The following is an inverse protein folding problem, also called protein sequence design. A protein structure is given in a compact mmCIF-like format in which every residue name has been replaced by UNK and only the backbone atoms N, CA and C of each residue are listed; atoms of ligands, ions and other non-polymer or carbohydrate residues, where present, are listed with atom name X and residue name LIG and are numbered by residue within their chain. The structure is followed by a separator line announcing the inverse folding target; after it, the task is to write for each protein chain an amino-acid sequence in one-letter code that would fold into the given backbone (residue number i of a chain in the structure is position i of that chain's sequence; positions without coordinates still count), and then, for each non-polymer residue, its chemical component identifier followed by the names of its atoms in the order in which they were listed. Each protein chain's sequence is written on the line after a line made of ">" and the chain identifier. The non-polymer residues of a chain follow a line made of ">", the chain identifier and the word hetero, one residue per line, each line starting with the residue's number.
data_IF_006823761968
#
_entry.id   IF_006823761968
#
_cell.length_a   1.000
_cell.length_b   1.000
_cell.length_c   1.000
_cell.angle_alpha   90.00
_cell.angle_beta   90.00
_cell.angle_gamma   90.00
#
_symmetry.space_group_name_H-M   'P 1'
#
loop_
_entity.id
_entity.type
_entity.pdbx_description
1 polymer ?
#
# COMPACT_ATOMS: atom_id res chain seq x y z
N UNK A 1 -5.28 68.40 -24.54
CA UNK A 1 -4.34 67.29 -24.36
C UNK A 1 -5.22 65.89 -23.08
N UNK A 2 -5.34 64.67 -23.63
CA UNK A 2 -5.52 63.44 -23.44
C UNK A 2 -6.95 63.43 -22.38
N UNK A 3 -8.02 63.18 -23.28
CA UNK A 3 -9.29 62.48 -22.98
C UNK A 3 -9.21 61.31 -23.82
N UNK A 4 -9.82 60.55 -23.86
CA UNK A 4 -10.59 59.52 -24.97
C UNK A 4 -9.98 58.28 -24.88
N UNK A 5 -9.30 57.08 -24.35
CA UNK A 5 -8.44 55.99 -24.47
C UNK A 5 -8.70 54.84 -23.36
N UNK A 6 -9.96 55.22 -22.49
CA UNK A 6 -10.24 54.21 -21.77
C UNK A 6 -11.53 53.87 -21.52
N UNK A 7 -12.22 53.62 -22.50
CA UNK A 7 -13.84 52.89 -22.53
C UNK A 7 -14.00 51.68 -23.70
N UNK A 8 -12.98 51.04 -23.59
CA UNK A 8 -12.81 49.33 -24.61
C UNK A 8 -12.83 48.27 -23.80
N UNK A 9 -12.57 47.78 -22.48
CA UNK A 9 -12.78 46.57 -21.96
C UNK A 9 -13.91 46.14 -21.65
N UNK A 10 -14.53 45.73 -22.90
CA UNK A 10 -15.96 44.93 -22.80
C UNK A 10 -15.26 43.55 -21.99
N UNK A 11 -16.16 42.99 -21.07
CA UNK A 11 -16.29 42.08 -20.49
C UNK A 11 -16.24 41.09 -21.29
N UNK A 12 -15.55 40.40 -21.60
CA UNK A 12 -15.53 39.06 -22.07
C UNK A 12 -16.71 37.73 -21.15
N UNK A 13 -17.75 37.07 -21.91
CA UNK A 13 -18.64 36.48 -21.17
C UNK A 13 -17.93 35.11 -20.55
N UNK A 14 -17.95 35.48 -19.23
CA UNK A 14 -17.25 33.84 -18.39
C UNK A 14 -18.12 32.47 -19.04
N UNK A 15 -17.39 32.00 -20.18
CA UNK A 15 -18.39 30.90 -20.50
C UNK A 15 -17.78 31.00 -21.97
N UNK A 16 -17.27 31.28 -22.70
CA UNK A 16 -17.50 31.44 -24.37
C UNK A 16 -15.74 30.23 -24.46
N UNK A 17 -15.82 29.28 -24.68
CA UNK A 17 -15.16 27.84 -25.01
C UNK A 17 -13.83 28.79 -26.14
N UNK A 18 -12.75 28.74 -26.43
CA UNK A 18 -11.90 28.77 -27.63
C UNK A 18 -12.59 28.01 -28.91
N UNK A 19 -13.71 28.50 -29.75
CA UNK A 19 -14.42 27.96 -30.82
C UNK A 19 -13.01 27.12 -31.32
N UNK A 20 -11.38 26.84 -31.42
CA UNK A 20 -10.79 25.79 -31.29
C UNK A 20 -11.40 24.28 -30.95
N UNK A 21 -11.73 24.74 -29.34
CA UNK A 21 -12.15 23.67 -28.91
C UNK A 21 -13.62 22.78 -29.05
N UNK A 22 -14.16 23.64 -29.79
CA UNK A 22 -16.05 23.33 -29.86
C UNK A 22 -15.63 22.53 -31.43
N UNK A 23 -14.72 22.77 -32.18
CA UNK A 23 -14.45 22.31 -33.56
C UNK A 23 -13.77 20.73 -33.15
N UNK A 24 -13.43 20.15 -32.39
CA UNK A 24 -12.74 18.76 -31.82
C UNK A 24 -13.99 17.91 -30.48
N UNK A 25 -15.11 17.93 -31.40
CA UNK A 25 -16.06 17.29 -30.31
C UNK A 25 -15.54 15.72 -31.42
N UNK A 26 -15.78 15.13 -30.55
CA UNK A 26 -15.57 13.27 -30.77
C UNK A 26 -17.09 12.53 -31.51
N UNK A 27 -18.27 13.66 -31.22
CA UNK A 27 -19.70 13.08 -31.16
C UNK A 27 -20.15 13.38 -32.76
N UNK A 28 -19.58 14.93 -33.13
CA UNK A 28 -20.07 15.46 -34.04
C UNK A 28 -18.65 14.96 -35.18
N UNK A 29 -17.75 15.07 -35.07
CA UNK A 29 -16.70 14.78 -36.06
C UNK A 29 -15.66 13.58 -35.48
N UNK A 30 -16.22 12.46 -35.80
CA UNK A 30 -15.41 11.25 -35.04
C UNK A 30 -14.33 11.13 -36.12
N UNK A 31 -14.23 10.67 -37.21
CA UNK A 31 -12.80 10.89 -38.32
C UNK A 31 -12.12 11.82 -38.01
N UNK A 32 -12.49 13.20 -37.99
CA UNK A 32 -11.39 14.31 -37.68
C UNK A 32 -10.61 14.20 -36.50
N UNK A 33 -11.01 13.55 -35.22
CA UNK A 33 -10.74 13.28 -34.01
C UNK A 33 -10.25 12.04 -34.05
N UNK A 34 -10.48 11.07 -34.94
CA UNK A 34 -9.49 10.21 -35.11
C UNK A 34 -8.24 10.35 -35.57
N UNK A 35 -8.13 10.70 -36.90
CA UNK A 35 -7.04 11.64 -37.40
C UNK A 35 -6.02 12.13 -36.11
N UNK A 36 -6.33 13.08 -35.20
CA UNK A 36 -5.38 14.13 -34.76
C UNK A 36 -5.33 12.86 -33.25
N UNK A 37 -5.71 12.10 -32.79
CA UNK A 37 -5.58 11.49 -31.97
C UNK A 37 -4.57 10.21 -32.60
N UNK A 38 -4.84 9.62 -33.78
CA UNK A 38 -3.46 8.74 -34.62
C UNK A 38 -2.28 9.87 -34.98
N UNK A 39 -2.43 11.14 -35.30
CA UNK A 39 -1.40 12.20 -35.78
C UNK A 39 -0.71 11.85 -34.17
N UNK A 40 -0.95 12.44 -32.76
CA UNK A 40 -0.57 12.88 -32.04
C UNK A 40 -0.21 11.52 -31.25
N UNK A 41 -0.49 10.26 -31.22
CA UNK A 41 -0.09 9.06 -31.04
C UNK A 41 1.00 8.42 -31.94
N UNK A 42 1.21 8.59 -33.34
CA UNK A 42 2.44 8.25 -34.39
C UNK A 42 3.47 9.65 -33.46
N UNK A 43 3.34 11.15 -33.56
CA UNK A 43 4.33 11.45 -32.63
C UNK A 43 4.76 11.24 -31.42
N UNK A 44 4.11 10.71 -30.79
CA UNK A 44 4.24 10.45 -28.99
C UNK A 44 5.18 8.99 -29.19
N UNK A 45 4.90 8.73 -30.15
CA UNK A 45 5.56 6.98 -30.37
C UNK A 45 6.85 6.93 -29.68
N UNK A 46 8.09 7.50 -30.52
CA UNK A 46 9.55 7.18 -30.17
C UNK A 46 9.73 7.61 -28.27
N UNK A 47 8.53 8.69 -27.91
CA UNK A 47 8.74 9.12 -26.72
C UNK A 47 7.85 8.05 -25.65
N UNK A 48 7.26 7.41 -26.17
CA UNK A 48 6.26 6.20 -25.33
C UNK A 48 7.70 4.95 -25.90
N UNK A 49 8.38 4.85 -26.66
CA UNK A 49 9.13 3.56 -26.60
C UNK A 49 10.51 3.82 -25.80
N UNK A 50 10.59 4.98 -25.77
CA UNK A 50 11.77 5.88 -25.01
C UNK A 50 11.50 5.43 -23.52
N UNK A 51 10.41 5.75 -23.38
CA UNK A 51 9.78 5.40 -21.98
C UNK A 51 9.41 3.81 -21.65
N UNK A 52 9.16 2.86 -22.20
CA UNK A 52 9.48 1.45 -22.31
C UNK A 52 11.02 0.82 -21.44
N UNK A 53 11.89 1.63 -22.45
CA UNK A 53 12.94 1.00 -21.99
C UNK A 53 13.51 1.31 -20.62
N UNK A 54 12.99 2.45 -19.88
CA UNK A 54 13.50 2.67 -18.86
C UNK A 54 12.66 1.85 -17.92
N UNK A 55 13.48 2.09 -16.97
CA UNK A 55 13.28 0.65 -15.67
C UNK A 55 12.02 1.84 -14.74
N UNK A 56 10.28 0.91 -15.35
CA UNK A 56 9.70 1.50 -14.08
C UNK A 56 9.54 0.68 -12.47
N UNK A 57 8.81 2.00 -11.60
CA UNK A 57 9.59 1.24 -10.07
C UNK A 57 8.47 -0.07 -10.27
N UNK A 58 7.22 -0.35 -11.32
CA UNK A 58 6.58 -1.51 -10.79
C UNK A 58 7.18 -2.77 -11.74
N UNK A 59 8.19 -2.52 -12.97
CA UNK A 59 9.28 -3.50 -13.47
C UNK A 59 10.18 -3.92 -12.60
N UNK A 60 11.34 -2.91 -11.99
CA UNK A 60 12.07 -3.05 -10.78
C UNK A 60 11.42 -3.82 -9.68
N UNK A 61 10.15 -3.80 -9.09
CA UNK A 61 9.31 -4.59 -7.91
C UNK A 61 9.09 -5.90 -8.28
N UNK A 62 8.54 -6.15 -9.63
CA UNK A 62 7.93 -7.10 -10.38
C UNK A 62 10.14 -8.16 -10.79
N UNK A 63 10.78 -7.84 -10.73
CA UNK A 63 12.43 -8.21 -10.92
C UNK A 63 12.54 -9.01 -9.44
N UNK A 64 12.37 -8.46 -8.52
CA UNK A 64 12.74 -8.89 -6.85
C UNK A 64 11.67 -10.21 -6.55
N UNK A 65 10.46 -10.50 -7.56
CA UNK A 65 9.69 -11.37 -6.82
C UNK A 65 10.56 -12.74 -7.01
N UNK A 66 11.48 -13.42 -7.93
CA UNK A 66 12.31 -14.34 -8.16
C UNK A 66 13.30 -14.36 -6.96
N UNK A 67 14.21 -13.39 -6.51
CA UNK A 67 15.30 -13.70 -4.85
C UNK A 67 14.40 -13.65 -4.13
N UNK A 68 13.28 -12.97 -3.70
CA UNK A 68 12.59 -13.18 -2.77
C UNK A 68 11.92 -14.23 -2.61
N UNK A 69 11.34 -14.95 -3.46
CA UNK A 69 10.64 -16.35 -3.56
C UNK A 69 11.93 -17.52 -3.20
N UNK A 70 12.88 -17.07 -3.61
CA UNK A 70 14.44 -18.28 -3.41
C UNK A 70 14.90 -18.04 -2.11
N UNK A 71 14.80 -16.57 -1.74
CA UNK A 71 14.74 -16.61 -0.20
C UNK A 71 14.63 -17.58 0.91
N UNK A 72 12.78 -17.46 0.68
CA UNK A 72 11.71 -17.65 1.14
C UNK A 72 11.86 -19.19 1.26
N UNK A 73 12.39 -19.94 0.42
CA UNK A 73 12.49 -21.48 0.02
C UNK A 73 13.26 -21.98 0.58
N UNK A 74 14.53 -21.42 0.92
CA UNK A 74 15.87 -21.39 1.79
C UNK A 74 15.64 -21.54 3.07
N UNK A 75 14.91 -20.41 3.60
CA UNK A 75 14.35 -19.77 4.63
C UNK A 75 13.81 -21.18 5.31
N UNK A 76 12.68 -21.62 4.63
CA UNK A 76 11.71 -23.08 5.05
C UNK A 76 12.17 -23.60 4.99
N UNK A 77 13.44 -24.51 3.80
CA UNK A 77 13.91 -25.49 3.86
C UNK A 77 14.77 -25.39 4.81
N UNK A 78 15.70 -24.49 5.65
CA UNK A 78 16.33 -24.72 6.99
C UNK A 78 15.60 -25.02 8.02
N UNK A 79 14.40 -23.98 8.23
CA UNK A 79 13.35 -24.47 9.27
C UNK A 79 13.04 -26.02 9.41
N UNK A 80 12.70 -26.49 8.35
CA UNK A 80 12.56 -28.08 8.29
C UNK A 80 13.53 -28.83 8.57
N UNK A 81 14.91 -28.30 7.64
CA UNK A 81 15.76 -29.43 8.45
C UNK A 81 16.29 -29.29 9.88
N UNK A 82 16.02 -28.09 10.57
CA UNK A 82 15.96 -27.62 12.02
C UNK A 82 15.00 -28.66 12.63
N UNK A 83 14.16 -28.51 12.25
CA UNK A 83 13.17 -29.27 12.66
C UNK A 83 13.14 -31.10 13.20
N UNK A 84 13.56 -30.99 11.91
CA UNK A 84 14.14 -32.56 11.51
C UNK A 84 15.75 -32.68 12.72
N UNK A 85 16.21 -31.93 12.71
CA UNK A 85 17.73 -32.16 13.82
C UNK A 85 17.33 -32.08 14.96
N UNK A 86 16.30 -31.67 15.52
CA UNK A 86 15.60 -31.27 16.84
C UNK A 86 15.34 -32.57 17.66
N UNK A 87 15.74 -33.49 18.24
CA UNK A 87 15.15 -34.75 18.71
C UNK A 87 13.72 -34.16 19.31
N UNK A 88 13.05 -34.70 18.94
CA UNK A 88 11.31 -34.43 19.27
C UNK A 88 11.49 -35.25 21.10
N UNK A 89 11.84 -34.13 22.10
CA UNK A 89 10.94 -34.49 23.21
C UNK A 89 10.04 -34.53 23.40
N UNK A 90 9.74 -36.02 22.90
CA UNK A 90 8.37 -36.66 23.07
C UNK A 90 8.45 -36.81 24.98
N UNK A 91 7.80 -35.90 25.34
CA UNK A 91 7.58 -36.06 26.36
C UNK A 91 7.45 -34.51 27.03
N UNK A 92 5.57 -34.59 26.97
CA UNK A 92 5.14 -33.67 27.93
C UNK A 92 6.03 -32.83 29.04
N UNK A 93 6.83 -32.44 29.19
CA UNK A 93 7.36 -31.52 30.75
C UNK A 93 6.15 -30.87 30.53
N UNK A 94 4.99 -31.56 31.60
CA UNK A 94 4.56 -30.36 32.64
C UNK A 94 5.67 -30.01 33.51
N UNK A 95 5.32 -28.74 32.81
CA UNK A 95 6.51 -27.10 33.65
C UNK A 95 5.49 -27.26 34.36
N UNK A 96 5.76 -27.46 35.86
CA UNK A 96 4.67 -27.46 37.13
C UNK A 96 4.71 -26.28 37.09
N UNK A 97 3.30 -25.81 36.92
CA UNK A 97 3.17 -24.10 37.20
C UNK A 97 3.43 -24.33 38.48
N UNK A 98 4.21 -24.87 39.50
CA UNK A 98 4.19 -24.33 41.01
C UNK A 98 5.81 -23.58 40.40
N UNK A 99 6.31 -23.75 39.71
CA UNK A 99 7.36 -22.48 39.62
C UNK A 99 7.62 -21.19 39.29
N UNK A 100 6.44 -20.75 38.73
CA UNK A 100 5.74 -19.23 38.52
C UNK A 100 4.84 -19.06 39.26
N UNK A 101 5.44 -18.05 40.15
CA UNK A 101 4.42 -17.46 40.68
C UNK A 101 4.15 -16.29 40.02
N UNK A 102 2.51 -16.63 39.68
CA UNK A 102 1.47 -16.24 39.29
C UNK A 102 0.63 -15.66 40.09
N UNK A 103 0.77 -14.03 40.44
CA UNK A 103 -0.26 -13.70 41.03
C UNK A 103 -1.73 -14.54 41.01
N UNK A 104 -1.90 -14.18 42.36
CA UNK A 104 -3.55 -14.88 42.60
C UNK A 104 -4.75 -14.54 41.41
N UNK A 105 -4.59 -12.97 41.47
CA UNK A 105 -5.46 -12.54 40.72
C UNK A 105 -5.59 -12.80 39.13
N UNK A 106 -4.04 -13.10 38.22
CA UNK A 106 -4.05 -14.17 37.26
C UNK A 106 -4.32 -15.19 37.22
N UNK A 107 -4.05 -15.81 38.01
CA UNK A 107 -4.69 -17.62 38.34
C UNK A 107 -5.85 -17.70 38.12
N UNK A 108 -6.65 -16.68 39.16
CA UNK A 108 -8.19 -16.71 39.24
C UNK A 108 -8.98 -16.30 37.87
N UNK A 109 -8.19 -15.84 36.55
CA UNK A 109 -8.77 -15.53 35.14
C UNK A 109 -8.37 -16.74 34.74
N UNK A 110 -7.21 -17.07 34.79
CA UNK A 110 -7.42 -18.45 33.98
C UNK A 110 -8.07 -20.02 34.23
N UNK A 111 -8.65 -19.70 35.54
CA UNK A 111 -9.47 -21.02 36.03
C UNK A 111 -10.26 -20.53 35.96
N UNK A 112 -10.69 -19.47 35.68
CA UNK A 112 -12.31 -18.76 35.06
C UNK A 112 -12.83 -18.95 33.62
N UNK A 113 -11.48 -19.21 32.87
CA UNK A 113 -11.63 -18.86 31.55
C UNK A 113 -12.12 -17.42 31.34
N UNK A 114 -11.76 -16.64 32.20
CA UNK A 114 -12.37 -14.99 32.05
C UNK A 114 -11.20 -13.92 31.65
N UNK A 115 -11.19 -13.01 30.73
CA UNK A 115 -10.40 -12.24 30.01
C UNK A 115 -10.45 -11.02 31.15
N UNK A 116 -9.10 -10.33 31.23
CA UNK A 116 -9.70 -9.37 32.26
C UNK A 116 -9.64 -7.91 31.44
N UNK A 117 -10.37 -7.17 31.78
CA UNK A 117 -10.34 -5.81 31.66
C UNK A 117 -9.24 -5.05 31.90
N UNK A 118 -8.88 -4.22 31.07
CA UNK A 118 -7.68 -3.27 31.35
C UNK A 118 -7.51 -2.71 32.60
N UNK A 119 -8.05 -2.42 33.22
CA UNK A 119 -8.33 -2.08 34.80
C UNK A 119 -7.07 -2.86 35.46
N UNK A 120 -8.39 -4.03 35.41
CA UNK A 120 -7.77 -5.28 36.26
C UNK A 120 -6.61 -5.58 35.76
N UNK A 121 -5.95 -5.70 34.85
CA UNK A 121 -4.67 -5.51 34.36
C UNK A 121 -3.92 -5.19 35.41
N UNK A 122 -3.91 -3.43 35.05
CA UNK A 122 -2.92 -2.62 36.02
C UNK A 122 -3.08 -3.07 37.31
N UNK A 123 -3.92 -3.33 38.29
CA UNK A 123 -4.14 -3.39 39.23
C UNK A 123 -3.19 -4.31 40.28
N UNK A 124 -3.47 -5.80 39.09
CA UNK A 124 -3.32 -7.04 39.10
C UNK A 124 -1.25 -6.89 39.02
N UNK A 125 -0.76 -5.99 38.13
CA UNK A 125 0.66 -5.60 37.97
C UNK A 125 1.05 -4.77 39.05
N UNK A 126 0.26 -4.02 39.56
CA UNK A 126 0.28 -2.93 40.93
C UNK A 126 0.63 -3.47 41.99
N UNK A 127 -0.29 -4.60 42.12
CA UNK A 127 0.11 -5.63 43.41
C UNK A 127 1.26 -6.30 43.46
N UNK A 128 2.11 -6.72 42.00
CA UNK A 128 3.39 -7.15 41.83
C UNK A 128 5.10 -6.56 42.12
N UNK A 129 4.05 -5.24 41.83
CA UNK A 129 5.60 -4.25 41.81
C UNK A 129 6.23 -3.95 43.13
N UNK A 130 7.53 -4.05 43.53
CA UNK A 130 7.95 -4.13 44.82
C UNK A 130 8.31 -2.28 45.47
#
# INVERSE_FOLDING_TARGET
>A
MNDHQNKARGSAPAGARPAAAADLDPETDPNRWEALVARILAEARPLLDARRLQPTLAGTLAGWRRPVIAAASGLAAAAVATLMLLPSAGGAEEVAMAEVMVPWSVAAWIEGSYAPTVEELVVAVEEYAP
#
